data_IF_078196231987
#
_entry.id   IF_078196231987
#
_cell.length_a   1.000
_cell.length_b   1.000
_cell.length_c   1.000
_cell.angle_alpha   90.00
_cell.angle_beta   90.00
_cell.angle_gamma   90.00
#
_symmetry.space_group_name_H-M   'P 1'
#
loop_
_entity.id
_entity.type
_entity.pdbx_description
1 polymer ?
#
# COMPACT_ATOMS: atom_id res chain seq x y z
N UNK A 1 41.76 -0.38 49.43
CA UNK A 1 40.55 -1.50 49.40
C UNK A 1 39.70 -0.61 50.29
N UNK A 2 38.56 -0.74 49.55
CA UNK A 2 37.23 -1.73 49.68
C UNK A 2 36.33 -2.52 48.91
N UNK A 3 36.42 -3.58 48.91
CA UNK A 3 35.74 -4.50 47.89
C UNK A 3 34.35 -4.43 47.67
N UNK A 4 33.99 -3.80 46.65
CA UNK A 4 32.55 -3.66 46.42
C UNK A 4 31.95 -5.08 45.86
N UNK A 5 31.63 -5.66 46.35
CA UNK A 5 30.55 -7.07 46.35
C UNK A 5 29.43 -6.96 45.36
N UNK A 6 29.38 -6.27 44.02
CA UNK A 6 28.25 -6.72 43.17
C UNK A 6 27.92 -8.04 43.14
N UNK A 7 26.88 -8.41 43.36
CA UNK A 7 25.99 -9.31 43.67
C UNK A 7 25.42 -9.36 42.26
N UNK A 8 26.15 -10.84 41.79
CA UNK A 8 25.47 -11.50 40.13
C UNK A 8 24.23 -11.60 40.04
N UNK A 9 23.35 -10.86 39.04
CA UNK A 9 21.91 -11.06 38.78
C UNK A 9 21.75 -12.80 38.03
N UNK A 10 21.79 -13.72 38.48
CA UNK A 10 21.40 -15.10 38.07
C UNK A 10 20.33 -14.93 37.06
N UNK A 11 20.67 -15.13 35.51
CA UNK A 11 19.51 -15.47 34.51
C UNK A 11 18.91 -16.76 34.78
N UNK A 12 17.71 -16.45 35.18
CA UNK A 12 17.17 -17.75 35.36
C UNK A 12 16.28 -18.18 33.71
N UNK A 13 16.84 -19.49 33.48
CA UNK A 13 16.78 -20.11 31.96
C UNK A 13 15.40 -20.39 31.90
N UNK A 14 14.31 -19.70 31.14
CA UNK A 14 12.97 -20.55 31.01
C UNK A 14 12.86 -21.75 30.39
N UNK A 15 13.69 -23.15 30.77
CA UNK A 15 14.07 -24.44 30.07
C UNK A 15 12.80 -25.06 31.32
N UNK A 16 11.82 -25.10 31.00
CA UNK A 16 10.28 -26.27 31.80
C UNK A 16 10.92 -27.37 31.50
N UNK A 17 11.53 -28.09 32.46
CA UNK A 17 11.78 -29.49 32.88
C UNK A 17 10.35 -30.48 32.09
N UNK A 18 11.21 -31.49 31.59
CA UNK A 18 10.20 -32.32 31.11
C UNK A 18 9.58 -32.98 32.98
N UNK A 19 8.12 -33.57 32.86
CA UNK A 19 7.95 -34.08 34.22
C UNK A 19 8.48 -35.57 33.86
N UNK A 20 8.46 -35.99 35.15
CA UNK A 20 9.37 -37.14 35.56
C UNK A 20 8.10 -38.46 34.97
N UNK A 21 8.92 -39.51 34.24
CA UNK A 21 7.70 -40.74 33.92
C UNK A 21 7.37 -41.09 35.27
N UNK A 22 6.30 -41.43 36.09
CA UNK A 22 5.51 -42.71 36.54
C UNK A 22 6.00 -43.69 35.85
N UNK A 23 6.78 -44.85 36.52
CA UNK A 23 6.62 -46.20 36.04
C UNK A 23 5.64 -46.49 36.68
N UNK A 24 4.51 -46.99 35.87
CA UNK A 24 3.35 -48.22 36.37
C UNK A 24 3.16 -49.49 35.55
N UNK A 25 3.54 -50.09 36.39
CA UNK A 25 3.94 -51.33 36.51
C UNK A 25 1.94 -52.04 36.10
N UNK A 26 2.21 -53.25 35.07
CA UNK A 26 0.96 -54.07 34.75
C UNK A 26 -0.52 -53.79 34.14
N UNK A 27 -1.11 -54.03 33.23
CA UNK A 27 -1.87 -54.43 32.97
C UNK A 27 -3.30 -54.17 33.18
N UNK A 28 -3.97 -52.81 32.48
CA UNK A 28 -5.33 -53.14 32.12
C UNK A 28 -5.60 -52.14 30.77
N UNK A 29 -6.05 -52.34 29.69
CA UNK A 29 -7.09 -51.41 28.71
C UNK A 29 -6.34 -50.28 27.99
N UNK A 30 -6.11 -50.44 26.94
CA UNK A 30 -5.45 -49.59 26.02
C UNK A 30 -6.76 -48.73 25.71
N UNK A 31 -7.06 -47.78 25.95
CA UNK A 31 -8.52 -46.68 25.89
C UNK A 31 -8.26 -46.17 24.69
N UNK A 32 -9.28 -45.54 24.33
CA UNK A 32 -9.79 -45.06 22.79
C UNK A 32 -8.52 -44.25 21.80
N UNK A 33 -7.88 -44.24 20.68
CA UNK A 33 -7.42 -43.84 20.13
C UNK A 33 -7.43 -42.77 19.65
N UNK A 34 -7.14 -41.41 19.91
CA UNK A 34 -8.10 -40.28 19.38
C UNK A 34 -8.41 -40.58 17.99
N UNK A 35 -9.24 -40.12 17.18
CA UNK A 35 -9.09 -40.11 15.69
C UNK A 35 -8.02 -39.56 15.07
N UNK A 36 -7.07 -39.85 14.15
CA UNK A 36 -6.09 -39.01 13.68
C UNK A 36 -6.99 -37.54 13.04
N UNK A 37 -6.62 -36.35 13.01
CA UNK A 37 -7.23 -35.45 11.94
C UNK A 37 -7.03 -35.78 10.83
N UNK A 38 -8.44 -35.74 9.88
CA UNK A 38 -8.28 -36.45 8.50
C UNK A 38 -7.93 -34.66 8.09
N UNK A 39 -7.17 -34.89 7.29
CA UNK A 39 -6.52 -33.51 6.72
C UNK A 39 -7.31 -34.00 5.13
N UNK A 40 -8.78 -33.59 5.22
CA UNK A 40 -9.50 -33.12 4.38
C UNK A 40 -8.61 -31.44 3.35
N UNK A 41 -7.82 -32.21 2.65
CA UNK A 41 -7.65 -31.32 1.09
C UNK A 41 -8.69 -30.36 0.64
N UNK A 42 -9.05 -29.16 0.65
CA UNK A 42 -9.90 -28.64 0.06
C UNK A 42 -9.88 -28.64 -1.60
N UNK A 43 -10.99 -28.97 -2.29
CA UNK A 43 -11.03 -29.09 -3.79
C UNK A 43 -10.65 -27.85 -4.34
N UNK A 44 -10.22 -27.17 -5.46
CA UNK A 44 -9.70 -26.43 -5.72
C UNK A 44 -10.94 -25.59 -6.40
N UNK A 45 -11.56 -26.05 -6.33
CA UNK A 45 -12.65 -25.10 -6.35
C UNK A 45 -13.45 -24.02 -5.88
N UNK A 46 -13.30 -24.80 -4.36
CA UNK A 46 -14.20 -24.09 -3.23
C UNK A 46 -13.09 -22.89 -2.74
N UNK A 47 -12.07 -22.23 -3.27
CA UNK A 47 -10.97 -21.24 -3.39
C UNK A 47 -11.09 -19.98 -3.50
N UNK A 48 -12.01 -18.70 -2.72
CA UNK A 48 -12.21 -17.77 -3.07
C UNK A 48 -10.68 -17.10 -3.02
N UNK A 49 -10.99 -15.90 -3.83
CA UNK A 49 -9.45 -15.04 -3.95
C UNK A 49 -9.09 -14.83 -2.67
N UNK A 50 -9.71 -14.63 -1.61
CA UNK A 50 -9.37 -13.81 -0.56
C UNK A 50 -9.04 -15.02 0.71
N UNK A 51 -9.16 -16.19 0.26
CA UNK A 51 -8.72 -17.06 1.19
C UNK A 51 -7.43 -18.07 0.26
N UNK A 52 -7.07 -17.17 0.22
CA UNK A 52 -5.61 -17.80 -0.59
C UNK A 52 -4.55 -18.43 0.06
N UNK A 53 -3.94 -19.46 -0.01
CA UNK A 53 -2.84 -19.91 0.98
C UNK A 53 -1.91 -19.20 0.94
N UNK A 54 -1.37 -18.69 2.32
CA UNK A 54 -0.02 -18.37 2.30
C UNK A 54 1.40 -18.65 1.61
N UNK A 55 2.37 -18.18 1.29
CA UNK A 55 2.92 -18.53 0.25
C UNK A 55 3.85 -19.30 1.08
N UNK A 56 4.19 -19.84 2.30
CA UNK A 56 4.99 -20.98 2.51
C UNK A 56 3.47 -22.17 2.16
N UNK A 57 2.89 -22.00 2.81
CA UNK A 57 1.93 -23.48 2.54
C UNK A 57 1.55 -23.60 0.53
N UNK A 58 1.52 -22.56 -0.04
CA UNK A 58 1.13 -23.09 -1.39
C UNK A 58 2.89 -23.58 -1.87
N UNK A 59 4.40 -23.33 -1.16
CA UNK A 59 5.67 -23.79 -1.71
C UNK A 59 5.59 -25.79 -1.45
N UNK A 60 4.69 -25.43 0.01
CA UNK A 60 4.93 -26.69 0.43
C UNK A 60 3.60 -27.84 -0.29
N UNK A 61 2.48 -27.70 -0.67
CA UNK A 61 1.42 -28.39 -2.08
C UNK A 61 2.38 -28.38 -2.82
N UNK A 62 3.43 -27.44 -3.62
CA UNK A 62 4.10 -27.78 -4.69
C UNK A 62 4.76 -28.92 -4.52
N UNK A 63 5.41 -28.38 -3.20
CA UNK A 63 6.38 -30.01 -2.76
C UNK A 63 6.17 -31.55 -2.80
N UNK A 64 4.48 -31.12 -2.54
CA UNK A 64 3.98 -32.43 -1.89
C UNK A 64 3.41 -32.74 -3.36
N UNK A 65 3.07 -32.17 -4.69
CA UNK A 65 2.83 -32.57 -5.67
C UNK A 65 3.24 -33.48 -6.46
N UNK A 66 4.54 -32.04 -6.43
CA UNK A 66 5.88 -32.42 -7.36
C UNK A 66 6.54 -34.19 -6.79
N UNK A 67 6.63 -34.63 -5.45
CA UNK A 67 6.84 -35.85 -4.74
C UNK A 67 5.88 -36.63 -5.29
N UNK A 68 4.82 -36.58 -5.73
CA UNK A 68 3.02 -37.04 -6.10
C UNK A 68 3.57 -37.74 -7.36
N UNK A 69 4.27 -36.74 -8.21
CA UNK A 69 4.09 -37.13 -9.38
C UNK A 69 5.48 -37.79 -9.78
N UNK A 70 6.38 -37.47 -8.78
CA UNK A 70 8.05 -38.40 -9.03
C UNK A 70 7.17 -39.62 -8.78
N UNK A 71 6.79 -40.31 -8.41
CA UNK A 71 6.47 -42.00 -7.98
C UNK A 71 5.68 -42.48 -9.59
N UNK A 72 6.47 -43.50 -9.52
CA UNK A 72 6.24 -44.32 -10.68
C UNK A 72 4.96 -45.38 -11.06
N UNK A 73 4.49 -45.78 -9.55
CA UNK A 73 3.17 -46.61 -9.88
C UNK A 73 1.82 -45.27 -10.13
N UNK A 74 2.01 -44.38 -10.40
CA UNK A 74 0.86 -43.48 -10.54
C UNK A 74 -0.07 -43.54 -11.87
N UNK A 75 -1.56 -43.85 -11.47
CA UNK A 75 -2.14 -44.07 -12.75
C UNK A 75 -2.43 -43.24 -13.42
N UNK A 76 -2.11 -43.54 -14.68
CA UNK A 76 -2.51 -41.93 -15.76
C UNK A 76 -3.36 -41.01 -15.64
N UNK A 77 -4.41 -41.28 -15.28
CA UNK A 77 -5.68 -40.56 -14.87
C UNK A 77 -4.94 -39.30 -13.78
N UNK A 78 -4.56 -39.95 -13.21
CA UNK A 78 -4.03 -39.03 -11.73
C UNK A 78 -2.47 -37.83 -12.16
N UNK A 79 -1.82 -38.88 -12.23
CA UNK A 79 -0.65 -37.73 -13.14
C UNK A 79 -1.13 -36.64 -14.36
N UNK A 80 -2.35 -36.68 -14.88
CA UNK A 80 -2.57 -35.81 -15.47
C UNK A 80 -3.19 -34.75 -14.85
N UNK A 81 -4.25 -34.95 -13.83
CA UNK A 81 -4.93 -33.86 -12.82
C UNK A 81 -3.87 -33.36 -11.95
N UNK A 82 -2.52 -34.06 -11.73
CA UNK A 82 -1.80 -33.28 -10.66
C UNK A 82 -0.81 -32.85 -11.63
N UNK A 83 -0.73 -33.04 -12.68
CA UNK A 83 0.17 -31.66 -13.43
C UNK A 83 -0.71 -30.72 -13.85
N UNK A 84 -1.91 -30.75 -13.70
CA UNK A 84 -2.67 -29.84 -13.80
C UNK A 84 -2.79 -28.79 -12.76
N UNK A 85 -3.04 -30.00 -11.11
CA UNK A 85 -3.07 -28.85 -10.62
C UNK A 85 -1.53 -27.94 -9.97
N UNK A 86 -0.67 -28.90 -10.29
CA UNK A 86 0.55 -28.47 -10.22
C UNK A 86 1.04 -26.86 -10.85
N UNK A 87 0.31 -26.66 -12.15
CA UNK A 87 0.25 -25.45 -13.07
C UNK A 87 -0.66 -24.41 -12.14
N UNK A 88 -2.13 -24.81 -11.83
CA UNK A 88 -2.63 -24.37 -11.02
C UNK A 88 -1.72 -23.57 -9.65
N UNK A 89 -1.15 -24.32 -8.57
CA UNK A 89 -0.19 -23.94 -7.86
C UNK A 89 0.86 -23.04 -7.93
N UNK A 90 1.77 -23.28 -9.42
CA UNK A 90 2.51 -22.33 -9.57
C UNK A 90 2.20 -21.00 -10.08
N UNK A 91 1.22 -21.03 -10.60
CA UNK A 91 0.14 -19.52 -10.87
C UNK A 91 -0.41 -18.83 -9.81
N UNK A 92 -0.75 -19.53 -8.69
CA UNK A 92 -0.81 -19.37 -7.63
C UNK A 92 -0.02 -18.75 -6.74
N UNK A 93 0.98 -19.46 -6.82
CA UNK A 93 2.04 -18.73 -6.22
C UNK A 93 2.99 -17.59 -6.32
N UNK A 94 2.65 -17.32 -7.92
CA UNK A 94 3.31 -16.22 -8.35
C UNK A 94 2.44 -15.14 -8.44
N UNK A 95 1.25 -15.33 -8.19
CA UNK A 95 0.37 -14.26 -7.78
C UNK A 95 0.59 -13.87 -6.17
N UNK A 96 0.70 -14.82 -5.49
CA UNK A 96 0.74 -14.75 -3.96
C UNK A 96 2.19 -14.12 -3.76
N UNK A 97 2.90 -13.94 -4.10
CA UNK A 97 4.66 -13.59 -4.39
C UNK A 97 4.35 -11.83 -4.93
N UNK A 98 3.29 -11.54 -5.63
CA UNK A 98 3.40 -10.48 -6.50
C UNK A 98 2.53 -9.51 -5.41
N UNK A 99 1.29 -9.98 -4.88
CA UNK A 99 0.66 -9.55 -3.52
C UNK A 99 1.49 -8.96 -2.29
N UNK A 100 2.62 -10.10 -2.14
CA UNK A 100 3.67 -9.80 -1.07
C UNK A 100 4.69 -8.45 -1.56
N UNK A 101 4.65 -8.62 -2.74
CA UNK A 101 5.87 -7.32 -3.04
C UNK A 101 5.19 -6.09 -3.24
N UNK A 102 3.89 -5.98 -3.84
CA UNK A 102 3.07 -4.90 -3.77
C UNK A 102 2.42 -4.52 -1.89
N UNK A 103 2.65 -5.66 -1.04
CA UNK A 103 2.18 -5.06 0.43
C UNK A 103 3.24 -4.43 0.99
N UNK A 104 4.67 -4.81 0.51
CA UNK A 104 5.58 -4.44 1.00
C UNK A 104 5.98 -3.08 0.27
N UNK A 105 6.06 -3.07 -1.08
CA UNK A 105 6.33 -1.59 -1.57
C UNK A 105 5.06 -0.65 -0.59
N UNK A 106 3.94 -1.05 -0.73
CA UNK A 106 3.21 -0.32 -0.43
C UNK A 106 3.47 0.52 0.94
N UNK A 107 3.50 -0.22 2.06
CA UNK A 107 4.38 -0.04 3.14
C UNK A 107 5.27 1.12 3.13
N UNK A 108 6.21 0.18 2.40
CA UNK A 108 7.49 1.22 2.34
C UNK A 108 7.53 2.03 1.72
N UNK A 109 6.79 2.71 0.75
CA UNK A 109 6.95 3.89 -0.01
C UNK A 109 5.58 4.69 0.83
N UNK A 110 4.88 4.36 1.60
CA UNK A 110 3.76 5.26 1.62
C UNK A 110 3.77 6.97 1.84
N UNK A 111 4.64 6.48 3.24
CA UNK A 111 4.63 7.76 3.54
C UNK A 111 5.32 8.70 2.54
N UNK A 112 7.19 8.20 1.81
CA UNK A 112 7.56 9.05 0.78
C UNK A 112 6.05 9.42 -0.10
N UNK A 113 5.02 8.84 -0.81
CA UNK A 113 3.85 9.36 -1.54
C UNK A 113 3.25 10.05 -0.75
N UNK A 114 3.03 10.16 0.20
CA UNK A 114 2.13 11.05 1.60
C UNK A 114 2.83 12.30 0.85
N UNK A 115 3.96 12.47 1.46
CA UNK A 115 4.63 13.98 1.43
C UNK A 115 4.73 14.56 -0.03
N UNK A 116 5.32 13.32 -1.14
CA UNK A 116 4.87 14.20 -2.19
C UNK A 116 3.58 14.72 -2.53
N UNK A 117 2.46 13.40 -2.43
CA UNK A 117 1.21 14.21 -2.79
C UNK A 117 0.76 15.43 -2.17
N UNK A 118 1.33 15.57 -0.83
CA UNK A 118 0.99 16.75 0.08
C UNK A 118 1.91 17.94 -0.54
N UNK A 119 2.74 17.81 -0.79
CA UNK A 119 4.03 19.04 -1.64
C UNK A 119 3.14 19.27 -3.08
N UNK A 120 2.75 18.30 -3.76
CA UNK A 120 2.35 18.49 -4.95
C UNK A 120 0.73 19.32 -4.84
N UNK A 121 -0.03 18.80 -3.93
CA UNK A 121 -1.56 19.66 -3.47
C UNK A 121 -1.49 20.92 -2.92
N UNK A 122 -0.27 21.58 -2.34
CA UNK A 122 0.16 22.89 -1.98
C UNK A 122 0.96 23.83 -3.40
N UNK A 123 1.47 23.44 -4.16
CA UNK A 123 1.81 24.01 -5.42
C UNK A 123 1.13 24.20 -6.08
N UNK A 124 -0.07 22.86 -6.22
CA UNK A 124 -1.52 22.87 -7.48
C UNK A 124 -2.20 24.53 -6.59
N UNK A 125 -2.23 24.51 -5.09
CA UNK A 125 -3.52 25.50 -4.77
C UNK A 125 -2.67 26.39 -4.90
N UNK A 126 -0.87 26.97 -4.80
CA UNK A 126 -0.50 28.25 -4.69
C UNK A 126 -0.68 28.64 -6.34
N UNK A 127 -0.42 27.84 -7.52
CA UNK A 127 -0.77 27.55 -8.62
C UNK A 127 -1.99 28.59 -9.36
N UNK A 128 -3.06 27.93 -9.12
CA UNK A 128 -4.38 27.88 -9.13
C UNK A 128 -4.55 29.52 -8.26
N UNK A 129 -4.14 29.56 -7.24
CA UNK A 129 -4.36 31.30 -6.70
C UNK A 129 -3.74 32.03 -7.43
N UNK A 130 -2.45 32.09 -8.09
CA UNK A 130 -1.72 33.00 -9.05
C UNK A 130 -2.41 33.24 -10.20
N UNK A 131 -2.83 32.11 -10.64
CA UNK A 131 -3.80 32.19 -11.94
C UNK A 131 -5.08 33.27 -11.88
N UNK A 132 -5.53 33.31 -10.42
CA UNK A 132 -7.03 33.93 -10.49
C UNK A 132 -6.84 35.39 -9.97
N UNK A 133 -5.23 35.86 -9.35
CA UNK A 133 -4.77 37.08 -9.00
C UNK A 133 -4.29 38.05 -9.93
N UNK A 134 -3.77 37.25 -10.94
CA UNK A 134 -2.70 37.76 -12.19
C UNK A 134 -3.04 37.91 -13.46
N UNK A 135 -3.62 39.35 -13.79
CA UNK A 135 -4.80 39.31 -14.60
C UNK A 135 -3.95 40.45 -16.09
N UNK A 136 -2.73 40.32 -16.25
CA UNK A 136 -1.94 41.25 -16.86
C UNK A 136 -0.64 40.79 -17.82
N UNK A 137 -0.83 39.96 -18.09
CA UNK A 137 0.73 39.23 -18.94
C UNK A 137 0.60 37.96 -19.58
N UNK A 138 0.05 37.58 -20.60
CA UNK A 138 -0.06 36.60 -21.83
C UNK A 138 1.05 35.15 -21.39
N UNK A 139 2.58 35.76 -21.45
CA UNK A 139 3.17 34.89 -21.53
C UNK A 139 3.73 34.27 -19.78
N UNK A 140 3.08 35.37 -19.12
CA UNK A 140 3.27 34.20 -17.58
C UNK A 140 2.19 33.86 -17.46
N UNK A 141 1.26 33.85 -17.71
CA UNK A 141 -0.34 32.54 -17.84
C UNK A 141 0.30 31.79 -18.32
N UNK A 142 0.71 32.00 -19.37
CA UNK A 142 0.80 30.40 -20.52
C UNK A 142 1.89 29.32 -19.56
N UNK A 143 2.72 30.01 -19.00
CA UNK A 143 4.12 29.27 -17.98
C UNK A 143 3.41 28.73 -16.60
N UNK A 144 2.40 30.02 -16.46
CA UNK A 144 1.63 28.84 -14.61
C UNK A 144 0.97 27.80 -15.06
N UNK A 145 0.12 28.29 -16.21
CA UNK A 145 -0.91 27.09 -17.04
C UNK A 145 0.27 25.88 -17.08
N UNK A 146 1.19 25.62 -17.91
CA UNK A 146 2.26 24.78 -18.20
C UNK A 146 2.60 24.18 -17.04
N UNK A 147 2.96 25.32 -15.72
CA UNK A 147 3.50 24.54 -14.52
C UNK A 147 2.37 23.57 -13.31
N UNK A 148 1.12 24.26 -13.87
CA UNK A 148 0.11 23.19 -13.60
C UNK A 148 -0.53 22.28 -13.66
N UNK A 149 -0.35 22.02 -14.90
CA UNK A 149 -0.80 21.00 -15.60
C UNK A 149 0.73 19.65 -15.61
N UNK A 150 1.91 20.49 -15.66
CA UNK A 150 2.61 19.37 -14.93
C UNK A 150 3.02 18.81 -13.62
N UNK A 151 2.06 20.07 -12.51
CA UNK A 151 1.62 19.31 -11.14
C UNK A 151 0.99 18.55 -11.02
N UNK A 152 -0.13 18.32 -12.12
CA UNK A 152 -1.25 17.35 -12.38
C UNK A 152 -0.79 16.04 -12.68
N UNK A 153 -0.07 15.99 -14.03
CA UNK A 153 0.33 14.79 -14.46
C UNK A 153 1.43 14.31 -13.15
N UNK A 154 2.23 14.92 -12.54
CA UNK A 154 3.42 14.83 -11.14
C UNK A 154 2.31 13.67 -10.27
N UNK A 155 1.26 14.49 -9.65
CA UNK A 155 0.07 14.10 -9.44
C UNK A 155 -0.35 13.18 -9.38
N UNK A 156 -1.19 12.62 -10.59
CA UNK A 156 -1.14 11.23 -10.50
C UNK A 156 -0.18 10.33 -10.99
N UNK A 157 1.03 10.74 -11.41
CA UNK A 157 1.83 9.92 -10.65
C UNK A 157 2.19 9.35 -9.36
N UNK A 158 1.61 10.41 -8.39
CA UNK A 158 2.34 9.83 -6.82
C UNK A 158 1.18 8.63 -6.87
N UNK A 159 -0.34 8.86 -7.56
CA UNK A 159 -1.41 8.41 -6.96
C UNK A 159 -1.44 7.07 -7.79
N UNK A 160 -1.08 6.46 -8.64
CA UNK A 160 -1.35 6.10 -9.68
C UNK A 160 0.22 4.48 -10.13
N UNK A 161 1.06 5.19 -9.02
CA UNK A 161 2.17 4.07 -9.82
C UNK A 161 2.38 2.97 -9.02
N UNK A 162 2.66 2.01 -9.88
CA UNK A 162 2.22 0.52 -9.38
C UNK A 162 2.64 -0.11 -8.52
N UNK A 163 2.69 -0.67 -7.42
CA UNK A 163 2.85 -1.30 -6.26
C UNK A 163 3.68 -2.32 -6.63
N UNK A 164 4.06 -3.54 -8.15
CA UNK A 164 4.64 -4.25 -8.04
C UNK A 164 6.23 -3.55 -7.92
N UNK A 165 6.34 -2.41 -8.54
CA UNK A 165 8.04 -1.41 -8.62
C UNK A 165 8.17 -0.79 -7.68
N UNK A 166 9.70 -0.34 -7.49
CA UNK A 166 9.91 0.25 -6.52
C UNK A 166 9.75 1.83 -7.05
N UNK A 167 9.12 2.54 -5.92
CA UNK A 167 9.06 4.13 -6.28
C UNK A 167 10.17 4.87 -6.73
N UNK A 168 9.99 5.55 -7.46
CA UNK A 168 11.01 6.88 -7.74
C UNK A 168 10.60 8.10 -7.53
N UNK A 169 11.27 8.26 -6.56
CA UNK A 169 10.89 10.03 -6.25
C UNK A 169 10.62 11.31 -6.85
N UNK A 170 9.81 12.04 -6.94
CA UNK A 170 9.64 13.17 -7.70
C UNK A 170 10.40 14.29 -6.97
N UNK A 171 10.47 13.94 -5.83
CA UNK A 171 11.37 15.57 -4.96
C UNK A 171 12.69 14.76 -4.22
N UNK A 172 13.86 14.36 -5.24
CA UNK A 172 14.76 13.90 -4.07
C UNK A 172 15.27 14.85 -2.91
N UNK A 173 15.61 14.15 -1.85
CA UNK A 173 16.35 15.52 -0.26
C UNK A 173 17.76 15.93 -0.84
N UNK A 174 18.31 15.45 -2.15
CA UNK A 174 19.66 16.05 -2.74
C UNK A 174 19.60 16.79 -3.75
N UNK A 175 18.24 17.42 -3.96
CA UNK A 175 18.05 18.30 -4.90
C UNK A 175 17.59 20.03 -4.36
N UNK A 176 17.04 19.42 -2.60
CA UNK A 176 16.82 20.68 -2.08
C UNK A 176 18.07 21.54 -1.27
N UNK A 177 19.07 21.02 -1.42
CA UNK A 177 20.66 21.14 -1.35
C UNK A 177 21.27 21.60 -2.53
N UNK A 178 21.00 21.27 -3.43
CA UNK A 178 21.57 21.73 -4.82
C UNK A 178 21.21 22.68 -5.86
N UNK A 179 20.15 23.30 -5.68
CA UNK A 179 19.66 24.98 -5.91
C UNK A 179 20.23 25.76 -5.64
N UNK A 180 21.21 26.03 -6.37
CA UNK A 180 22.65 27.58 -6.49
C UNK A 180 21.86 28.73 -5.73
N UNK A 181 22.50 28.72 -4.50
CA UNK A 181 22.05 30.24 -3.97
C UNK A 181 23.15 30.07 -2.81
N UNK A 182 24.72 30.41 -3.16
CA UNK A 182 25.54 31.27 -1.46
C UNK A 182 23.75 32.01 -0.79
N UNK A 183 23.81 31.98 0.47
CA UNK A 183 23.89 32.73 1.76
C UNK A 183 22.80 31.64 2.23
N UNK A 184 22.87 31.58 3.65
CA UNK A 184 22.39 31.58 5.25
C UNK A 184 21.41 32.58 5.86
N UNK A 185 19.86 32.12 5.06
CA UNK A 185 18.67 32.90 5.76
C UNK A 185 17.56 31.76 6.03
N UNK A 186 17.39 32.54 6.44
CA UNK A 186 15.64 31.56 7.52
C UNK A 186 14.91 32.16 6.50
N UNK A 187 14.85 31.11 5.23
CA UNK A 187 13.66 31.28 4.40
C UNK A 187 13.28 30.04 4.27
N UNK A 188 11.67 29.66 4.30
CA UNK A 188 11.10 28.22 4.18
C UNK A 188 11.91 28.09 3.15
N UNK A 189 12.14 26.53 2.66
CA UNK A 189 12.67 26.30 1.58
C UNK A 189 10.81 26.42 0.78
N UNK A 190 11.09 27.59 -0.55
CA UNK A 190 10.49 27.47 -1.45
C UNK A 190 10.09 26.52 -2.40
N UNK A 191 9.20 25.88 -2.08
CA UNK A 191 8.29 24.91 -2.87
C UNK A 191 8.20 24.72 -3.95
N UNK A 192 9.12 24.72 -4.63
CA UNK A 192 9.12 24.75 -6.48
C UNK A 192 9.10 23.22 -7.13
N UNK A 193 8.18 23.09 -7.95
CA UNK A 193 7.88 22.01 -8.97
C UNK A 193 9.39 21.81 -9.90
N UNK A 194 9.90 20.46 -9.69
CA UNK A 194 11.01 19.77 -10.81
C UNK A 194 10.31 20.28 -11.96
N UNK A 195 12.09 20.83 -12.81
CA UNK A 195 11.54 20.28 -14.22
C UNK A 195 11.61 18.85 -15.01
N UNK A 196 10.71 18.05 -14.77
CA UNK A 196 10.57 16.78 -15.44
C UNK A 196 9.73 16.74 -16.82
N UNK A 197 8.84 17.66 -16.73
CA UNK A 197 8.33 17.35 -18.39
C UNK A 197 8.82 18.55 -19.13
N UNK A 198 8.44 19.65 -18.55
CA UNK A 198 9.09 20.73 -19.29
C UNK A 198 10.54 22.04 -19.13
N UNK A 199 10.93 21.91 -19.78
CA UNK A 199 11.59 22.20 -21.29
C UNK A 199 11.64 20.18 -21.29
N UNK A 200 11.01 19.96 -22.47
CA UNK A 200 11.05 18.33 -23.11
C UNK A 200 12.70 17.74 -23.19
N UNK A 201 13.07 17.17 -22.28
CA UNK A 201 14.63 16.54 -21.97
C UNK A 201 15.10 15.89 -24.08
N UNK A 202 16.06 16.81 -24.41
CA UNK A 202 16.71 16.36 -25.80
C UNK A 202 16.90 14.63 -26.17
N UNK A 203 16.94 14.32 -27.42
CA UNK A 203 17.36 12.65 -27.03
C UNK A 203 18.52 12.27 -26.17
N UNK A 204 19.74 13.05 -26.70
CA UNK A 204 21.06 13.14 -26.26
C UNK A 204 21.21 13.40 -24.77
N UNK A 205 20.36 14.14 -23.82
CA UNK A 205 19.60 14.46 -22.73
C UNK A 205 19.60 12.72 -21.97
N UNK A 206 18.40 12.76 -22.53
CA UNK A 206 17.64 11.45 -22.18
C UNK A 206 18.39 10.39 -22.32
N UNK A 207 19.54 9.52 -22.90
CA UNK A 207 20.06 8.89 -23.16
C UNK A 207 21.65 9.03 -22.14
N UNK A 208 21.91 10.51 -22.49
CA UNK A 208 23.30 10.03 -21.61
C UNK A 208 23.46 10.88 -20.40
N UNK A 209 22.63 11.51 -19.70
CA UNK A 209 22.49 12.67 -18.60
C UNK A 209 21.91 11.56 -17.79
N UNK A 210 20.98 10.83 -18.25
CA UNK A 210 19.64 10.60 -17.44
C UNK A 210 20.30 9.42 -16.56
N UNK A 211 19.97 8.33 -15.40
CA UNK A 211 19.95 7.51 -14.82
C UNK A 211 19.01 6.83 -15.26
N UNK A 212 19.32 5.09 -15.18
CA UNK A 212 17.93 4.20 -15.32
C UNK A 212 16.47 3.97 -14.27
N UNK A 213 16.94 5.13 -13.09
CA UNK A 213 15.65 4.84 -12.75
C UNK A 213 14.99 6.77 -13.29
N UNK A 214 15.49 7.57 -13.42
CA UNK A 214 15.26 8.77 -13.90
C UNK A 214 14.49 8.68 -15.31
N UNK A 215 14.95 7.83 -16.42
CA UNK A 215 14.77 7.51 -17.39
C UNK A 215 12.84 6.31 -17.41
N UNK A 216 12.77 5.79 -16.28
CA UNK A 216 11.94 4.92 -16.14
C UNK A 216 10.97 6.08 -15.53
N UNK A 217 11.18 6.88 -14.47
CA UNK A 217 10.65 8.02 -14.03
C UNK A 217 9.74 8.78 -15.29
N UNK A 218 10.79 9.08 -16.22
CA UNK A 218 10.06 10.00 -17.50
C UNK A 218 8.87 9.26 -18.22
N UNK A 219 9.62 7.73 -18.28
CA UNK A 219 8.75 7.02 -19.32
C UNK A 219 7.32 7.23 -18.60
N UNK A 220 7.16 6.63 -17.69
CA UNK A 220 5.69 6.62 -16.87
C UNK A 220 5.24 7.77 -16.51
N UNK A 221 5.51 9.08 -16.78
CA UNK A 221 5.23 10.43 -16.67
C UNK A 221 4.16 11.03 -17.83
N UNK A 222 5.27 10.09 -18.89
CA UNK A 222 4.76 9.92 -20.28
C UNK A 222 3.52 9.27 -20.45
N UNK A 223 3.46 8.39 -20.25
CA UNK A 223 2.61 7.11 -20.04
C UNK A 223 1.15 7.73 -19.57
N UNK A 224 1.40 8.53 -18.21
CA UNK A 224 0.89 9.18 -17.44
C UNK A 224 -0.71 10.54 -18.24
N UNK A 225 0.88 11.29 -18.80
CA UNK A 225 -0.07 12.50 -19.48
C UNK A 225 -1.01 11.97 -21.23
N UNK A 226 -0.10 10.75 -21.61
CA UNK A 226 -1.15 9.95 -22.20
C UNK A 226 -2.77 9.60 -21.97
N UNK A 227 -2.33 8.97 -21.00
CA UNK A 227 -3.76 8.42 -20.41
C UNK A 227 -4.72 9.54 -20.02
N UNK A 228 -3.95 11.08 -19.42
CA UNK A 228 -4.90 11.98 -18.61
C UNK A 228 -5.21 12.88 -20.32
N UNK A 229 -4.99 12.87 -21.63
CA UNK A 229 -5.49 13.05 -22.71
C UNK A 229 -6.52 12.28 -23.37
N UNK A 230 -6.23 10.99 -23.00
CA UNK A 230 -7.35 9.69 -23.28
C UNK A 230 -8.73 9.79 -22.35
N UNK A 231 -8.54 10.28 -21.46
CA UNK A 231 -9.46 10.86 -20.05
C UNK A 231 -9.79 9.25 -18.91
N UNK A 232 -8.72 8.92 -19.68
CA UNK A 232 -8.63 7.44 -18.54
C UNK A 232 -7.89 7.77 -17.30
N UNK A 233 -7.32 9.00 -16.75
CA UNK A 233 -6.82 9.69 -15.76
C UNK A 233 -7.87 11.07 -15.46
N UNK A 234 -8.18 11.22 -14.14
CA UNK A 234 -8.79 12.87 -14.11
C UNK A 234 -7.52 13.99 -14.69
N UNK A 235 -8.28 15.05 -15.04
CA UNK A 235 -6.95 16.07 -15.49
C UNK A 235 -7.09 17.11 -14.10
N UNK A 236 -8.09 16.73 -13.25
CA UNK A 236 -7.70 17.69 -11.88
C UNK A 236 -7.62 16.57 -10.40
N UNK A 237 -6.57 16.15 -10.73
CA UNK A 237 -6.27 14.84 -9.52
C UNK A 237 -6.89 15.51 -8.24
N UNK A 238 -6.62 16.71 -8.08
CA UNK A 238 -6.66 17.57 -6.57
C UNK A 238 -8.02 17.69 -6.19
N UNK A 239 -9.05 17.55 -7.07
CA UNK A 239 -10.49 17.42 -6.73
C UNK A 239 -10.98 15.80 -6.68
N UNK A 240 -10.53 14.93 -7.40
CA UNK A 240 -11.01 13.38 -7.09
C UNK A 240 -10.34 12.89 -5.38
N UNK A 241 -9.22 13.56 -5.14
CA UNK A 241 -8.25 13.03 -3.26
C UNK A 241 -9.18 14.28 -2.80
N UNK A 242 -9.43 15.02 -2.75
CA UNK A 242 -10.77 15.61 -1.70
C UNK A 242 -12.40 14.97 -1.83
N UNK A 243 -12.86 14.30 -3.14
CA UNK A 243 -13.69 14.06 -3.32
C UNK A 243 -13.99 12.59 -2.66
N UNK A 244 -13.00 11.95 -2.61
CA UNK A 244 -12.37 10.57 -1.63
C UNK A 244 -12.56 11.07 -0.81
N UNK A 245 -12.18 11.87 -0.09
CA UNK A 245 -12.40 11.88 1.37
C UNK A 245 -13.26 12.58 1.84
N UNK A 246 -14.15 13.54 1.60
CA UNK A 246 -15.19 13.60 1.67
C UNK A 246 -16.60 12.56 2.08
N UNK A 247 -15.99 11.88 0.59
CA UNK A 247 -17.01 9.97 0.75
C UNK A 247 -16.34 9.23 2.01
N UNK A 248 -15.52 9.53 1.95
CA UNK A 248 -15.08 8.48 3.38
C UNK A 248 -15.37 9.14 4.63
N UNK A 249 -15.26 10.13 4.81
CA UNK A 249 -15.92 11.20 5.99
C UNK A 249 -17.28 10.61 6.57
N UNK A 250 -18.42 10.74 4.72
CA UNK A 250 -19.35 10.58 4.72
C UNK A 250 -19.79 9.24 5.54
N UNK A 251 -19.05 8.49 4.65
CA UNK A 251 -19.20 6.56 5.32
C UNK A 251 -19.34 6.35 7.09
N UNK A 252 -17.97 7.23 6.96
CA UNK A 252 -17.53 6.84 8.67
C UNK A 252 -18.66 7.93 9.21
N UNK A 253 -18.99 8.70 9.41
CA UNK A 253 -20.10 9.57 9.94
C UNK A 253 -21.31 8.87 9.57
N UNK A 254 -21.85 8.43 8.48
CA UNK A 254 -23.08 7.06 8.75
C UNK A 254 -22.77 5.82 9.41
N UNK A 255 -21.93 5.09 9.41
CA UNK A 255 -21.36 4.37 10.26
C UNK A 255 -21.61 4.65 11.65
N UNK A 256 -20.94 5.83 12.51
CA UNK A 256 -21.42 6.16 13.65
C UNK A 256 -22.97 6.04 13.91
N UNK A 257 -23.57 7.01 13.32
CA UNK A 257 -25.09 7.29 13.11
C UNK A 257 -25.98 5.72 13.24
N UNK A 258 -25.47 5.20 12.78
CA UNK A 258 -25.93 3.29 13.02
C UNK A 258 -25.90 2.68 14.14
N UNK A 259 -23.88 3.15 14.36
CA UNK A 259 -23.74 2.27 15.55
C UNK A 259 -24.46 2.66 17.05
N UNK A 260 -25.09 4.22 16.86
CA UNK A 260 -25.70 4.98 18.08
C UNK A 260 -27.33 4.68 18.10
N UNK A 261 -27.68 4.31 16.68
CA UNK A 261 -29.41 4.52 16.80
C UNK A 261 -29.84 3.16 17.41
N UNK A 262 -29.89 2.49 18.16
CA UNK A 262 -30.93 1.74 18.78
C UNK A 262 -31.60 2.05 20.02
N UNK A 263 -32.95 2.35 19.72
CA UNK A 263 -33.99 2.68 20.39
C UNK A 263 -34.06 4.26 20.77
N UNK A 264 -34.58 4.68 19.27
CA UNK A 264 -36.18 5.91 19.74
C UNK A 264 -37.09 5.31 20.11
N UNK A 265 -37.78 5.44 21.73
CA UNK A 265 -38.72 5.58 22.06
C UNK A 265 -39.72 6.78 21.76
N UNK A 266 -40.71 7.10 21.13
CA UNK A 266 -41.97 7.64 21.22
C UNK A 266 -42.13 8.28 22.37
N UNK A 267 -42.20 9.33 23.34
CA UNK A 267 -42.83 9.90 24.21
C UNK A 267 -43.31 11.37 24.16
N UNK A 268 -44.11 11.62 23.46
CA UNK A 268 -45.28 12.74 23.59
C UNK A 268 -44.93 14.37 24.04
N UNK A 269 -44.93 14.96 23.20
CA UNK A 269 -44.71 16.26 23.38
C UNK A 269 -45.50 16.61 24.59
N UNK A 270 -44.84 17.93 25.29
CA UNK A 270 -45.42 18.07 26.29
C UNK A 270 -45.18 19.98 26.53
N UNK A 271 -46.50 20.28 25.94
CA UNK A 271 -47.13 21.94 25.60
C UNK A 271 -46.75 22.86 27.33
N UNK A 272 -45.57 23.39 27.47
CA UNK A 272 -45.43 24.28 28.34
C UNK A 272 -44.54 25.31 27.94
N UNK A 273 -44.94 26.14 27.39
CA UNK A 273 -44.96 27.91 27.50
C UNK A 273 -46.09 28.86 26.59
N UNK A 274 -47.40 28.35 26.31
CA UNK A 274 -48.02 29.95 26.14
C UNK A 274 -47.97 31.08 27.13
N UNK A 275 -46.73 31.82 26.95
CA UNK A 275 -46.89 33.32 27.72
C UNK A 275 -47.76 34.29 27.00
N UNK A 276 -48.54 34.48 27.13
CA UNK A 276 -49.43 35.65 26.47
C UNK A 276 -48.66 36.99 26.81
N UNK A 277 -48.36 38.06 26.05
CA UNK A 277 -48.57 39.48 26.19
C UNK A 277 -48.56 40.20 25.22
N UNK A 278 -49.76 41.07 25.73
CA UNK A 278 -50.73 42.18 24.75
C UNK A 278 -50.02 43.15 24.21
#
# INVERSE_FOLDING_TARGET
MPIDNKKGKSRSSPYKKPKPATTAQDGEAAGPSRPRPSHKIPTTEQRSGDALPGISKLKGQIRQTKRLLAKDTLEPGLRVQTQRRLTSLEADLANAMKRDVEKKNGAKYHMVKFFERQKLLRIIKRLQRKLKEEGKSDKKLNKRQEELDDARVMMNYVLNFPNTEKYISLFPPSSSSSSTSTKPETKEPKLSLPPLLHPAPTSKQLEEELDKSSKRRYEILLEIQQLMRDGKLSANPEEEVKREKIALHSTEDRFKVAVKGGTMEEEEGDDFFEEDEE
#
